data_IF_682313500269
#
_entry.id   IF_682313500269
#
_cell.length_a   1.000
_cell.length_b   1.000
_cell.length_c   1.000
_cell.angle_alpha   90.00
_cell.angle_beta   90.00
_cell.angle_gamma   90.00
#
_symmetry.space_group_name_H-M   'P 1'
#
loop_
_entity.id
_entity.type
_entity.pdbx_description
1 polymer ?
#
# COMPACT_ATOMS: atom_id res chain seq x y z
N UNK A 1 16.47 10.23 -4.93
CA UNK A 1 15.86 9.20 -4.45
C UNK A 1 15.47 8.81 -2.86
N UNK A 2 14.27 8.67 -2.57
CA UNK A 2 13.95 8.50 -1.58
C UNK A 2 14.40 7.23 -0.65
N UNK A 3 15.64 7.50 -0.44
CA UNK A 3 16.44 6.52 0.97
C UNK A 3 15.50 6.28 1.97
N UNK A 4 15.64 4.97 2.90
CA UNK A 4 15.09 4.80 3.80
C UNK A 4 15.10 5.85 5.55
N UNK A 5 16.62 6.48 4.91
CA UNK A 5 16.69 7.49 6.26
C UNK A 5 15.80 8.64 5.47
N UNK A 6 15.94 8.96 4.36
CA UNK A 6 15.02 10.32 4.25
C UNK A 6 13.50 9.75 4.48
N UNK A 7 12.77 8.51 3.89
CA UNK A 7 11.51 8.54 4.83
C UNK A 7 11.66 8.56 5.63
N UNK A 8 12.35 8.05 6.65
CA UNK A 8 12.37 7.91 8.09
C UNK A 8 12.50 9.58 8.39
N UNK A 9 13.04 10.72 8.19
CA UNK A 9 13.33 12.12 8.58
C UNK A 9 12.22 12.46 7.73
N UNK A 10 11.29 12.83 7.05
CA UNK A 10 10.13 13.12 5.99
C UNK A 10 9.13 12.46 7.16
N UNK A 11 8.97 11.90 7.02
CA UNK A 11 7.85 11.11 7.90
C UNK A 11 7.55 11.17 9.17
N UNK A 12 8.73 10.84 9.74
CA UNK A 12 8.83 11.41 11.42
C UNK A 12 8.52 13.27 11.80
N UNK A 13 8.30 13.98 10.75
CA UNK A 13 8.42 15.35 11.08
C UNK A 13 7.39 15.79 10.26
N UNK A 14 6.68 14.46 9.20
CA UNK A 14 5.40 15.12 8.76
C UNK A 14 4.35 15.88 9.69
N UNK A 15 3.19 16.85 9.34
CA UNK A 15 2.66 17.43 9.64
C UNK A 15 1.43 16.91 9.35
N UNK A 16 0.57 15.79 9.87
CA UNK A 16 -0.41 14.88 9.56
C UNK A 16 -1.60 15.86 9.92
N UNK A 17 -1.99 17.02 9.33
CA UNK A 17 -3.20 18.28 9.36
C UNK A 17 -4.13 17.22 9.53
N UNK A 18 -5.31 16.32 8.93
CA UNK A 18 -5.64 15.49 8.99
C UNK A 18 -5.88 13.62 9.62
N UNK A 19 -4.95 13.55 10.25
CA UNK A 19 -4.72 12.49 10.81
C UNK A 19 -4.43 11.47 9.57
N UNK A 20 -4.13 12.05 8.31
CA UNK A 20 -3.69 11.03 7.46
C UNK A 20 -5.22 11.47 6.54
N UNK A 21 -6.72 11.22 6.67
CA UNK A 21 -7.19 11.52 5.92
C UNK A 21 -6.98 12.64 4.55
N UNK A 22 -6.10 14.12 4.51
CA UNK A 22 -5.10 14.49 3.77
C UNK A 22 -4.81 14.10 1.85
N UNK A 23 -4.91 12.95 2.42
CA UNK A 23 -4.57 11.94 1.21
C UNK A 23 -5.62 11.35 0.53
N UNK A 24 -6.37 11.24 0.93
CA UNK A 24 -7.88 10.69 0.81
C UNK A 24 -8.55 12.00 0.11
N UNK A 25 -8.42 13.37 0.04
CA UNK A 25 -8.90 14.53 -0.17
C UNK A 25 -9.95 14.27 -1.53
N UNK A 26 -8.90 13.79 -2.94
CA UNK A 26 -9.22 13.48 -4.04
C UNK A 26 -10.63 12.51 -4.28
N UNK A 27 -11.62 11.61 -2.81
CA UNK A 27 -11.85 11.14 -2.86
C UNK A 27 -13.16 11.72 -2.29
N UNK A 28 -12.93 12.47 -1.43
CA UNK A 28 -13.95 13.10 -0.95
C UNK A 28 -13.67 13.05 0.58
N UNK A 29 -12.70 11.66 0.99
CA UNK A 29 -12.31 11.26 2.05
C UNK A 29 -11.90 10.19 2.54
N UNK A 30 -11.80 9.20 3.40
CA UNK A 30 -11.22 7.90 3.72
C UNK A 30 -12.21 6.95 3.45
N UNK A 31 -13.18 7.53 3.58
CA UNK A 31 -14.14 6.60 3.66
C UNK A 31 -14.57 6.46 2.06
N UNK A 32 -15.09 7.10 1.60
CA UNK A 32 -14.95 6.83 0.13
C UNK A 32 -13.63 5.97 -0.84
N UNK A 33 -12.58 6.83 -0.46
CA UNK A 33 -11.35 5.90 -0.82
C UNK A 33 -11.77 4.33 -0.64
N UNK A 34 -11.55 3.97 0.76
CA UNK A 34 -12.23 2.64 0.91
C UNK A 34 -13.00 1.49 0.48
N UNK A 35 -14.92 2.69 0.65
CA UNK A 35 -15.43 1.30 0.44
C UNK A 35 -15.47 1.64 -1.55
N UNK A 36 -15.17 2.45 -1.83
CA UNK A 36 -15.43 2.57 -3.78
C UNK A 36 -13.91 2.49 -4.52
N UNK A 37 -12.98 2.84 -3.87
CA UNK A 37 -12.07 2.04 -4.36
C UNK A 37 -11.19 0.89 -3.87
N UNK A 38 -10.61 0.82 -2.75
CA UNK A 38 -9.99 -0.10 -2.12
C UNK A 38 -10.78 -1.34 -1.37
N UNK A 39 -11.63 -1.47 -1.01
CA UNK A 39 -12.80 -2.46 -0.57
C UNK A 39 -13.14 -3.45 -1.85
N UNK A 40 -13.57 -2.80 -2.80
CA UNK A 40 -13.90 -3.75 -4.22
C UNK A 40 -12.47 -4.31 -4.78
N UNK A 41 -11.24 -3.75 -4.65
CA UNK A 41 -10.07 -4.99 -4.81
C UNK A 41 -9.84 -5.90 -4.01
N UNK A 42 -9.93 -5.76 -2.44
CA UNK A 42 -8.97 -6.44 -1.66
C UNK A 42 -10.51 -7.29 -0.73
N UNK A 43 -11.45 -7.34 -1.36
CA UNK A 43 -12.86 -8.30 -0.52
C UNK A 43 -12.64 -9.59 -0.20
N UNK A 44 -12.01 -9.96 -1.55
CA UNK A 44 -11.90 -11.23 -1.84
C UNK A 44 -10.91 -11.94 -0.92
N UNK A 45 -9.93 -11.04 0.23
CA UNK A 45 -9.31 -11.58 1.43
C UNK A 45 -9.62 -11.18 2.03
N UNK A 46 -10.50 -10.51 2.76
CA UNK A 46 -11.26 -10.02 3.82
C UNK A 46 -12.49 -10.37 4.25
N UNK A 47 -13.23 -10.71 5.38
CA UNK A 47 -12.59 -10.83 6.66
C UNK A 47 -11.55 -11.77 6.26
N UNK A 48 -10.61 -11.64 7.59
CA UNK A 48 -9.48 -12.91 7.71
C UNK A 48 -9.08 -13.16 9.30
N UNK A 49 -7.78 -13.90 9.22
CA UNK A 49 -7.24 -14.21 10.52
C UNK A 49 -6.38 -13.27 11.17
N UNK A 50 -5.44 -13.07 10.54
CA UNK A 50 -4.79 -12.18 11.15
C UNK A 50 -3.98 -11.18 9.29
N UNK A 51 -3.99 -10.06 9.65
CA UNK A 51 -3.85 -8.85 8.63
C UNK A 51 -2.46 -8.26 9.25
N UNK A 52 -1.21 -7.65 8.61
CA UNK A 52 0.02 -7.27 8.12
C UNK A 52 -0.80 -5.89 7.66
N UNK A 53 -0.17 -4.87 8.26
CA UNK A 53 -0.43 -3.80 7.67
C UNK A 53 1.07 -2.78 7.82
N UNK A 54 1.51 -2.66 6.42
CA UNK A 54 3.05 -2.09 6.55
C UNK A 54 2.57 -0.89 6.12
N UNK A 55 3.36 0.13 6.64
CA UNK A 55 3.19 1.68 6.87
C UNK A 55 1.77 2.40 6.91
N UNK A 56 1.58 2.24 8.10
CA UNK A 56 -0.02 2.82 8.20
C UNK A 56 0.05 4.24 8.58
N UNK A 57 0.97 5.03 8.38
CA UNK A 57 1.14 6.12 9.06
C UNK A 57 -0.01 6.68 10.16
N UNK A 58 -0.68 7.68 10.30
CA UNK A 58 -1.77 7.70 11.37
C UNK A 58 -2.93 6.67 11.52
N UNK A 59 -2.58 5.48 11.04
CA UNK A 59 -3.70 4.29 10.90
C UNK A 59 -5.19 4.73 9.85
N UNK A 60 -4.82 5.51 9.41
CA UNK A 60 -6.00 5.50 8.09
C UNK A 60 -6.53 4.26 7.63
N UNK A 61 -5.95 2.99 7.14
CA UNK A 61 -6.61 2.25 6.82
C UNK A 61 -6.69 1.05 7.54
N UNK A 62 -6.14 1.67 8.95
CA UNK A 62 -6.11 0.36 10.29
C UNK A 62 -7.38 0.47 10.79
N UNK A 63 -7.98 1.90 11.04
CA UNK A 63 -9.34 2.16 11.07
C UNK A 63 -10.99 0.94 10.70
N UNK A 64 -10.32 0.85 9.30
CA UNK A 64 -11.05 -0.21 8.76
C UNK A 64 -10.96 -1.87 9.26
N UNK A 65 -9.54 -1.97 8.93
CA UNK A 65 -8.75 -3.23 9.19
C UNK A 65 -9.11 -3.51 10.56
N UNK A 66 -8.97 -3.05 11.45
CA UNK A 66 -9.62 -3.26 12.82
C UNK A 66 -10.50 -4.76 12.81
N UNK A 67 -11.67 -4.28 12.24
CA UNK A 67 -12.99 -4.82 12.05
C UNK A 67 -12.96 -5.80 11.03
N UNK A 68 -11.64 -6.70 10.33
CA UNK A 68 -11.86 -7.56 9.64
C UNK A 68 -10.93 -8.68 9.74
N UNK A 69 -10.55 -8.63 10.89
CA UNK A 69 -9.04 -9.41 11.09
C UNK A 69 -9.75 -9.96 13.09
N UNK A 70 -9.40 -11.28 13.18
CA UNK A 70 -9.20 -11.53 14.86
C UNK A 70 -7.14 -10.77 15.29
N UNK A 71 -6.25 -10.72 14.85
CA UNK A 71 -5.11 -10.22 14.80
C UNK A 71 -4.76 -9.09 13.47
N UNK A 72 -4.95 -7.89 14.10
CA UNK A 72 -3.75 -6.94 13.41
C UNK A 72 -2.74 -6.69 13.92
N UNK A 73 -1.44 -6.89 12.77
CA UNK A 73 -0.27 -6.14 13.05
C UNK A 73 -0.33 -5.16 12.15
N UNK A 74 0.47 -3.96 12.39
CA UNK A 74 0.83 -2.85 12.10
C UNK A 74 2.22 -2.51 12.13
N UNK A 75 3.12 -1.94 11.01
CA UNK A 75 4.49 -2.22 11.03
C UNK A 75 5.25 -0.96 10.27
N UNK A 76 5.20 0.04 11.10
CA UNK A 76 5.97 1.57 10.69
C UNK A 76 7.71 2.01 10.59
N UNK A 77 7.76 2.67 9.98
CA UNK A 77 9.33 2.95 10.05
C UNK A 77 9.61 4.48 11.06
N UNK A 78 8.35 5.40 10.66
CA UNK A 78 8.58 6.36 11.48
C UNK A 78 8.02 6.08 12.87
N UNK A 79 8.29 6.18 14.28
CA UNK A 79 8.15 6.10 15.50
C UNK A 79 7.18 6.66 15.94
N UNK A 80 6.84 8.19 15.61
CA UNK A 80 5.76 8.94 15.90
C UNK A 80 4.27 8.30 15.10
N UNK A 81 4.19 7.96 14.21
CA UNK A 81 3.37 6.95 13.66
C UNK A 81 2.53 6.03 14.03
N UNK A 82 3.21 5.16 14.73
CA UNK A 82 3.22 4.13 15.74
C UNK A 82 2.48 4.56 16.97
N UNK A 83 3.26 5.30 17.64
CA UNK A 83 2.59 6.36 18.96
C UNK A 83 1.16 6.68 18.70
N UNK A 84 0.96 7.57 17.45
CA UNK A 84 -0.62 7.71 17.10
C UNK A 84 -1.22 6.73 17.17
N UNK A 85 -0.81 5.71 16.42
CA UNK A 85 -1.98 4.46 16.45
C UNK A 85 -2.11 3.75 17.48
N UNK A 86 -1.10 3.42 18.41
CA UNK A 86 -1.15 3.22 19.75
C UNK A 86 -2.34 3.89 20.48
N UNK A 87 -2.38 5.58 20.61
CA UNK A 87 -3.08 5.79 20.95
C UNK A 87 -4.69 5.89 20.49
N UNK A 88 -4.77 6.31 19.34
CA UNK A 88 -5.99 6.38 18.47
C UNK A 88 -6.34 4.58 18.65
N UNK A 89 -5.95 3.69 18.74
CA UNK A 89 -6.55 2.32 18.52
C UNK A 89 -6.09 1.58 19.54
N UNK A 90 -5.80 2.45 21.19
CA UNK A 90 -5.97 1.87 22.50
C UNK A 90 -6.93 1.09 23.17
N UNK A 91 -8.43 0.90 22.65
CA UNK A 91 -9.41 0.30 23.17
C UNK A 91 -9.43 -1.21 22.25
N UNK A 92 -8.35 -1.20 21.30
CA UNK A 92 -8.58 -2.66 20.47
C UNK A 92 -7.29 -3.37 21.14
N UNK A 93 -7.64 -4.57 21.85
CA UNK A 93 -6.11 -5.28 22.58
C UNK A 93 -5.95 -6.74 21.63
N UNK A 94 -6.00 -6.20 19.85
CA UNK A 94 -6.18 -7.44 19.19
C UNK A 94 -5.13 -6.87 18.32
N UNK A 95 -4.78 -5.53 18.90
CA UNK A 95 -3.78 -5.05 17.68
C UNK A 95 -2.19 -4.61 18.19
N UNK A 96 -1.41 -5.37 17.23
CA UNK A 96 -0.23 -5.35 17.92
C UNK A 96 0.62 -4.01 16.62
N UNK A 97 1.69 -3.70 17.43
CA UNK A 97 2.79 -2.38 17.03
C UNK A 97 4.14 -2.40 16.62
N UNK A 98 4.44 -2.21 15.77
CA UNK A 98 6.47 -2.36 15.82
C UNK A 98 6.60 -1.35 14.98
N UNK A 99 7.53 -0.57 15.64
CA UNK A 99 9.03 -0.04 14.68
C UNK A 99 9.89 -0.99 13.74
N UNK A 100 10.18 -0.58 12.90
CA UNK A 100 11.10 -1.42 12.24
C UNK A 100 11.85 -0.35 11.87
N UNK A 101 13.19 -1.40 10.61
CA UNK A 101 14.32 -0.33 9.82
C UNK A 101 14.02 0.41 8.68
N UNK A 102 12.39 0.12 8.17
CA UNK A 102 11.92 0.42 6.53
C UNK A 102 12.09 -0.76 5.85
N UNK A 103 12.58 -2.07 6.17
CA UNK A 103 12.71 -3.29 5.48
C UNK A 103 12.85 -4.41 5.93
N UNK A 104 12.77 -4.54 7.80
CA UNK A 104 12.72 -5.77 8.24
C UNK A 104 11.25 -6.03 8.36
N UNK A 105 10.88 -7.71 8.81
CA UNK A 105 9.51 -8.31 9.35
C UNK A 105 10.37 -9.22 10.26
N UNK A 106 11.36 -9.11 10.73
CA UNK A 106 11.75 -10.26 12.14
C UNK A 106 11.28 -10.24 12.93
N UNK A 107 10.51 -9.17 13.37
CA UNK A 107 8.88 -9.29 14.55
C UNK A 107 7.81 -10.28 14.08
N UNK A 108 7.51 -10.70 13.01
CA UNK A 108 6.17 -11.48 12.17
C UNK A 108 6.76 -13.00 12.00
N UNK A 109 5.96 -13.90 12.80
CA UNK A 109 6.39 -15.50 13.01
C UNK A 109 6.32 -15.69 11.45
N UNK A 110 6.88 -16.55 11.32
CA UNK A 110 7.20 -17.32 10.08
C UNK A 110 5.33 -18.08 9.88
N UNK A 111 4.69 -18.17 8.52
CA UNK A 111 3.44 -18.36 8.38
C UNK A 111 2.42 -18.29 9.12
N UNK A 112 2.22 -16.80 9.58
CA UNK A 112 1.43 -16.00 10.90
C UNK A 112 0.36 -15.28 9.90
N UNK A 113 0.82 -14.84 8.78
CA UNK A 113 -0.20 -13.53 8.23
C UNK A 113 -1.01 -14.34 6.73
N UNK A 114 -2.17 -14.13 6.97
CA UNK A 114 -3.30 -14.29 6.06
C UNK A 114 -3.13 -13.35 4.59
N UNK A 115 -3.57 -11.79 5.27
CA UNK A 115 -3.44 -11.08 4.45
C UNK A 115 -2.33 -9.94 4.61
N UNK A 116 -1.59 -9.15 3.71
CA UNK A 116 -0.98 -8.25 4.00
C UNK A 116 -1.14 -6.95 3.24
N UNK A 117 -1.30 -5.64 3.52
CA UNK A 117 -1.44 -4.70 2.95
C UNK A 117 -0.62 -3.54 3.14
N UNK A 118 -0.37 -2.56 1.93
CA UNK A 118 0.33 -1.27 1.93
C UNK A 118 -0.29 -0.88 0.71
N UNK A 119 -0.78 1.01 1.17
CA UNK A 119 -1.57 1.71 0.02
C UNK A 119 -1.18 2.53 0.42
N UNK A 120 -0.69 3.56 -0.39
CA UNK A 120 -0.45 5.11 -0.51
C UNK A 120 0.87 5.67 0.25
N UNK A 121 1.83 4.75 0.76
CA UNK A 121 2.89 4.48 1.23
C UNK A 121 4.38 3.86 0.65
N UNK A 122 4.11 2.77 -0.13
CA UNK A 122 5.48 2.06 -0.66
C UNK A 122 5.48 2.28 -1.93
N UNK A 123 5.14 3.34 -2.44
CA UNK A 123 5.17 4.43 -3.83
C UNK A 123 6.85 5.38 -3.61
N UNK A 124 7.26 5.36 -2.43
CA UNK A 124 8.53 6.25 -2.10
C UNK A 124 9.38 4.85 -1.70
N UNK A 125 9.12 3.35 -1.79
CA UNK A 125 9.95 2.83 -1.78
C UNK A 125 10.98 2.06 -2.65
N UNK A 126 12.34 2.49 -2.59
CA UNK A 126 12.92 2.19 -3.35
C UNK A 126 13.04 0.47 -3.77
N UNK A 127 13.28 0.08 -4.92
CA UNK A 127 13.26 -1.42 -5.55
C UNK A 127 14.17 -2.42 -3.82
N UNK A 128 15.25 -2.01 -3.59
CA UNK A 128 15.75 -3.01 -2.90
C UNK A 128 14.85 -2.74 -1.46
N UNK A 129 14.02 -2.17 -1.21
CA UNK A 129 12.98 -1.95 0.38
C UNK A 129 11.92 -2.97 -0.24
N UNK A 130 11.50 -3.35 -1.67
CA UNK A 130 10.46 -3.72 -1.74
C UNK A 130 10.89 -5.40 -1.84
N UNK A 131 12.02 -5.62 -2.81
CA UNK A 131 12.85 -6.76 -2.83
C UNK A 131 12.68 -7.32 -0.79
N UNK A 132 13.06 -6.80 0.07
CA UNK A 132 13.44 -7.18 1.10
C UNK A 132 12.01 -7.01 1.56
N UNK A 133 10.80 -6.69 1.52
CA UNK A 133 9.71 -6.72 1.88
C UNK A 133 9.46 -8.37 1.50
N UNK A 134 9.37 -8.12 0.08
CA UNK A 134 8.63 -9.37 -0.70
C UNK A 134 9.47 -10.59 -0.12
N UNK A 135 10.84 -10.71 -0.06
CA UNK A 135 11.84 -12.08 0.32
C UNK A 135 10.64 -12.56 2.15
N UNK A 136 10.89 -11.83 2.70
CA UNK A 136 10.60 -12.24 4.22
C UNK A 136 8.61 -12.59 4.12
N UNK A 137 7.81 -11.91 3.22
CA UNK A 137 6.60 -12.19 3.18
C UNK A 137 6.46 -13.50 2.66
N UNK A 138 7.15 -14.21 1.57
CA UNK A 138 7.34 -15.37 1.25
C UNK A 138 7.55 -16.65 2.59
N UNK A 139 7.85 -15.49 3.43
CA UNK A 139 8.05 -16.96 4.72
C UNK A 139 6.83 -16.67 5.62
N UNK A 140 6.55 -15.50 5.65
CA UNK A 140 5.92 -14.29 6.36
C UNK A 140 4.54 -15.34 6.07
N UNK A 141 3.27 -15.43 4.89
CA UNK A 141 2.49 -15.44 4.88
C UNK A 141 2.20 -16.98 5.02
N UNK A 142 1.37 -16.93 5.29
CA UNK A 142 0.61 -18.84 5.42
C UNK A 142 0.52 -19.34 4.41
N UNK A 143 0.35 -20.53 3.61
CA UNK A 143 -0.13 -21.19 2.58
C UNK A 143 -1.02 -20.49 1.55
N UNK A 144 -1.90 -20.35 2.26
CA UNK A 144 -3.17 -19.46 1.30
C UNK A 144 -3.05 -17.84 1.59
N UNK A 145 -2.06 -17.51 1.90
CA UNK A 145 -2.09 -16.09 1.86
C UNK A 145 -1.55 -15.52 0.85
N UNK A 146 -2.33 -14.38 1.07
CA UNK A 146 -2.25 -12.92 -0.01
C UNK A 146 -1.70 -11.27 0.55
N UNK A 147 -1.48 -10.44 -0.64
CA UNK A 147 -1.14 -9.57 -0.25
C UNK A 147 -1.85 -8.44 -1.16
N UNK A 148 -1.16 -6.98 -0.75
CA UNK A 148 -1.91 -6.16 -1.88
C UNK A 148 -1.24 -5.17 -1.49
N UNK A 149 -0.29 -4.59 -2.29
CA UNK A 149 0.72 -3.80 -1.95
C UNK A 149 0.09 -2.21 -3.30
N UNK A 150 0.15 -0.85 -3.24
CA UNK A 150 0.50 0.08 -3.98
C UNK A 150 1.77 0.52 -3.96
N UNK A 151 3.06 0.46 -4.94
CA UNK A 151 4.16 0.56 -5.16
C UNK A 151 4.04 1.40 -6.44
N UNK A 152 5.30 2.47 -6.67
CA UNK A 152 5.94 3.27 -8.01
C UNK A 152 5.90 2.10 -9.07
N UNK A 153 5.41 2.54 -10.18
CA UNK A 153 6.16 2.10 -11.49
C UNK A 153 6.41 3.15 -12.34
N UNK A 154 7.05 4.59 -11.59
CA UNK A 154 7.45 5.38 -12.36
C UNK A 154 8.79 5.36 -13.33
N UNK A 155 9.64 4.19 -12.93
CA UNK A 155 10.62 3.80 -13.35
C UNK A 155 10.53 2.63 -14.73
N UNK A 156 9.21 2.24 -15.26
CA UNK A 156 8.81 2.27 -16.18
C UNK A 156 9.22 3.14 -17.48
N UNK A 157 9.24 4.44 -17.26
CA UNK A 157 9.11 5.37 -17.76
C UNK A 157 10.50 6.00 -18.47
N UNK A 158 11.61 5.81 -17.60
CA UNK A 158 13.28 5.51 -17.67
C UNK A 158 13.55 5.30 -19.29
N UNK A 159 13.97 6.17 -19.74
CA UNK A 159 15.33 6.47 -21.01
C UNK A 159 15.95 5.32 -20.74
N UNK A 160 17.31 5.37 -22.16
CA UNK A 160 18.54 4.37 -21.62
C UNK A 160 19.52 4.67 -21.19
N UNK A 161 19.47 5.96 -20.74
CA UNK A 161 20.59 7.25 -19.65
C UNK A 161 19.93 7.23 -18.03
N UNK A 162 18.81 6.88 -18.48
CA UNK A 162 17.97 6.55 -16.67
C UNK A 162 17.19 7.88 -15.83
N UNK A 163 17.31 8.69 -16.79
CA UNK A 163 16.05 9.93 -16.92
C UNK A 163 14.17 9.40 -17.36
N UNK A 164 13.72 10.40 -16.31
CA UNK A 164 12.40 10.26 -16.48
C UNK A 164 11.80 11.44 -17.28
N UNK A 165 11.14 11.34 -18.14
CA UNK A 165 10.46 12.78 -19.50
C UNK A 165 9.93 13.55 -18.74
N UNK A 166 9.39 13.39 -16.91
CA UNK A 166 9.24 14.36 -16.91
C UNK A 166 8.97 14.06 -14.98
N UNK A 167 8.73 15.11 -14.43
CA UNK A 167 9.15 15.59 -13.12
C UNK A 167 8.31 14.81 -11.98
N UNK A 168 9.02 14.30 -10.85
CA UNK A 168 8.69 13.68 -10.17
C UNK A 168 8.72 14.34 -8.47
N UNK A 169 7.84 15.33 -8.56
CA UNK A 169 7.82 16.10 -7.03
C UNK A 169 6.77 15.79 -5.89
N UNK A 170 6.22 14.38 -5.96
CA UNK A 170 6.22 13.46 -4.91
C UNK A 170 7.25 12.40 -4.45
N UNK A 171 8.13 12.44 -5.19
CA UNK A 171 9.74 11.45 -5.09
C UNK A 171 9.07 10.13 -4.71
N UNK A 172 8.55 9.50 -5.93
CA UNK A 172 8.42 8.65 -6.26
C UNK A 172 9.66 7.07 -6.22
N UNK A 173 9.76 6.12 -5.92
CA UNK A 173 10.67 5.27 -6.14
C UNK A 173 10.85 5.05 -7.35
N UNK A 174 12.24 6.00 -8.32
CA UNK A 174 12.65 5.57 -9.67
C UNK A 174 13.55 4.37 -9.75
N UNK A 175 13.83 3.34 -8.82
CA UNK A 175 14.31 2.02 -9.25
C UNK A 175 13.08 1.16 -9.54
N UNK A 176 11.78 1.49 -8.99
CA UNK A 176 10.58 0.39 -9.03
C UNK A 176 9.56 0.43 -9.92
N UNK A 177 9.72 -0.68 -10.43
CA UNK A 177 8.60 -1.00 -12.01
C UNK A 177 7.76 -1.98 -11.66
N UNK A 178 6.47 -2.29 -12.29
CA UNK A 178 5.93 -3.31 -12.44
C UNK A 178 6.54 -4.24 -12.07
N UNK A 179 7.36 -4.83 -13.49
CA UNK A 179 7.67 -5.71 -14.04
C UNK A 179 8.53 -5.98 -12.89
N UNK A 180 9.74 -4.96 -11.98
CA UNK A 180 10.70 -6.01 -10.97
C UNK A 180 10.14 -6.28 -9.94
N UNK A 181 8.63 -6.29 -9.39
CA UNK A 181 7.82 -6.15 -8.53
C UNK A 181 7.25 -7.80 -8.48
N UNK A 182 7.11 -8.08 -9.72
CA UNK A 182 6.68 -9.48 -10.21
C UNK A 182 7.66 -10.38 -10.55
N UNK A 183 9.19 -9.54 -10.61
CA UNK A 183 10.45 -10.41 -10.82
C UNK A 183 10.61 -10.67 -9.50
N UNK A 184 10.33 -10.10 -8.34
CA UNK A 184 10.59 -10.29 -6.94
C UNK A 184 9.90 -11.04 -6.07
N UNK A 185 8.58 -10.68 -6.66
CA UNK A 185 7.78 -11.57 -5.76
C UNK A 185 7.96 -12.94 -6.42
N UNK A 186 8.12 -13.37 -7.75
CA UNK A 186 8.13 -14.92 -8.21
C UNK A 186 10.18 -15.52 -7.37
N UNK A 187 10.60 -14.69 -7.23
CA UNK A 187 11.80 -15.09 -6.63
C UNK A 187 11.79 -15.68 -5.03
N UNK A 188 10.84 -14.74 -4.79
CA UNK A 188 10.49 -14.83 -3.13
C UNK A 188 9.24 -16.00 -3.01
N UNK A 189 9.19 -16.75 -3.63
CA UNK A 189 7.96 -17.56 -3.90
C UNK A 189 6.42 -17.64 -3.97
N UNK A 190 6.35 -15.99 -4.08
CA UNK A 190 4.94 -15.58 -4.21
C UNK A 190 4.52 -15.27 -5.76
N UNK A 191 3.36 -15.57 -5.90
CA UNK A 191 2.68 -15.40 -7.13
C UNK A 191 1.91 -13.81 -7.47
N UNK A 192 2.14 -13.10 -8.62
CA UNK A 192 1.75 -11.78 -8.78
C UNK A 192 -0.58 -12.69 -9.28
N UNK A 193 -0.88 -12.00 -8.78
CA UNK A 193 -2.59 -12.54 -9.37
C UNK A 193 -2.68 -11.29 -10.42
N UNK A 194 -2.74 -10.24 -10.10
CA UNK A 194 -3.20 -9.05 -11.05
C UNK A 194 -1.80 -8.23 -10.63
N UNK A 195 -2.01 -7.03 -11.32
CA UNK A 195 -1.31 -5.78 -11.53
C UNK A 195 -2.14 -4.70 -12.37
N UNK A 196 -2.67 -3.78 -11.16
CA UNK A 196 -3.29 -2.56 -11.95
C UNK A 196 -2.13 -1.29 -12.02
N UNK A 197 -2.05 -0.74 -13.50
CA UNK A 197 -1.09 0.31 -13.78
C UNK A 197 -2.08 1.43 -13.57
N UNK A 198 -1.65 2.22 -12.83
CA UNK A 198 -2.49 3.62 -12.36
C UNK A 198 -2.06 5.15 -12.62
N UNK A 199 -2.53 6.34 -12.92
CA UNK A 199 -2.38 7.34 -13.04
C UNK A 199 -2.79 7.47 -11.70
N UNK A 200 -1.82 8.96 -10.93
CA UNK A 200 -1.46 8.87 -9.93
C UNK A 200 -1.73 10.91 -10.06
N UNK A 201 -2.56 11.97 -9.34
CA UNK A 201 -2.67 13.56 -9.49
C UNK A 201 -3.12 13.61 -11.10
N UNK A 202 -2.77 14.96 -11.14
CA UNK A 202 -3.17 15.42 -12.33
C UNK A 202 -3.04 15.37 -13.88
N UNK A 203 -1.95 14.20 -13.79
CA UNK A 203 -1.50 13.81 -15.11
C UNK A 203 -1.87 13.00 -15.33
N UNK A 204 -2.99 12.89 -16.64
CA UNK A 204 -3.73 11.44 -16.89
C UNK A 204 -3.23 10.52 -17.32
N UNK A 205 -2.57 10.62 -18.17
CA UNK A 205 -1.89 9.92 -19.10
C UNK A 205 -0.56 8.97 -18.25
N UNK A 206 -0.44 9.32 -17.56
CA UNK A 206 1.11 8.70 -17.11
C UNK A 206 0.88 7.47 -15.96
N UNK A 207 1.04 6.19 -15.84
CA UNK A 207 0.21 5.18 -15.40
C UNK A 207 1.87 5.13 -14.42
N UNK A 208 2.42 6.01 -13.47
CA UNK A 208 3.47 5.99 -12.74
C UNK A 208 3.04 5.05 -11.73
N UNK A 209 2.11 4.72 -10.60
CA UNK A 209 1.75 3.72 -9.78
C UNK A 209 1.84 2.84 -10.71
N UNK A 210 1.60 1.13 -9.38
CA UNK A 210 1.34 0.12 -9.50
C UNK A 210 0.31 -0.45 -8.58
N UNK A 211 -1.08 -1.56 -8.32
CA UNK A 211 -1.65 -1.73 -7.28
C UNK A 211 -1.52 -3.24 -7.47
N UNK A 212 -0.22 -3.72 -7.25
CA UNK A 212 -0.19 -5.53 -7.36
C UNK A 212 -0.97 -6.26 -5.90
N UNK A 213 -1.66 -7.42 -6.46
CA UNK A 213 -1.95 -8.58 -5.59
C UNK A 213 -1.49 -9.23 -6.25
N UNK A 214 -1.28 -9.84 -4.80
CA UNK A 214 -0.48 -11.49 -5.12
C UNK A 214 -0.66 -12.08 -4.13
N UNK A 215 -0.05 -14.00 -4.26
CA UNK A 215 -0.52 -14.61 -2.97
C UNK A 215 0.77 -15.40 -2.90
N UNK A 216 1.00 -16.43 -1.69
CA UNK A 216 1.79 -17.77 -1.57
C UNK A 216 1.95 -18.23 -3.25
N UNK A 217 2.58 -18.65 -3.76
CA UNK A 217 2.85 -19.85 -5.29
C UNK A 217 2.26 -20.83 -4.60
N UNK A 218 1.34 -21.33 -5.51
CA UNK A 218 0.35 -22.47 -5.46
C UNK A 218 0.71 -23.23 -6.43
N UNK A 219 1.84 -24.51 -6.33
CA UNK A 219 1.75 -25.47 -7.40
C UNK A 219 0.75 -26.02 -8.48
N UNK A 220 -0.39 -25.90 -7.81
CA UNK A 220 -1.90 -26.29 -8.69
C UNK A 220 -2.46 -25.51 -9.29
N UNK A 221 -1.86 -23.77 -8.71
CA UNK A 221 -2.92 -22.79 -9.32
C UNK A 221 -2.38 -21.83 -10.57
N UNK A 222 -1.79 -22.83 -11.43
CA UNK A 222 -1.25 -21.77 -12.77
C UNK A 222 -1.79 -20.65 -13.55
N UNK A 223 -2.24 -19.52 -12.54
CA UNK A 223 -2.75 -18.15 -12.61
C UNK A 223 -1.80 -17.31 -13.78
N UNK A 224 -2.16 -17.02 -14.43
CA UNK A 224 -1.13 -15.69 -15.08
C UNK A 224 -1.08 -14.12 -14.58
N UNK A 225 -0.73 -13.48 -14.27
CA UNK A 225 -0.44 -12.02 -13.82
C UNK A 225 -1.26 -11.63 -14.62
N UNK A 226 -2.54 -10.81 -14.55
CA UNK A 226 -3.22 -10.21 -15.31
C UNK A 226 -3.12 -8.43 -15.13
N UNK A 227 -2.46 -7.96 -15.85
CA UNK A 227 -2.18 -6.24 -16.25
C UNK A 227 -2.99 -5.69 -16.77
N UNK A 228 -3.83 -4.69 -16.20
CA UNK A 228 -5.02 -4.00 -16.26
C UNK A 228 -4.07 -2.47 -16.44
N UNK A 229 -4.36 -1.74 -17.54
CA UNK A 229 -3.68 -0.25 -17.78
C UNK A 229 -4.79 0.41 -16.98
N UNK A 230 -5.13 1.38 -16.39
CA UNK A 230 -6.23 2.20 -15.70
C UNK A 230 -5.97 3.70 -15.48
N UNK A 231 -5.85 4.49 -16.85
CA UNK A 231 -5.45 5.89 -16.95
C UNK A 231 -6.71 6.19 -16.24
N UNK A 232 -7.49 5.82 -15.89
CA UNK A 232 -9.21 6.26 -15.60
C UNK A 232 -9.01 6.10 -13.79
N UNK A 233 -7.84 5.58 -13.34
CA UNK A 233 -8.46 5.45 -11.53
C UNK A 233 -8.34 7.01 -11.18
N UNK A 234 -7.71 8.22 -11.10
CA UNK A 234 -8.28 9.19 -10.62
C UNK A 234 -9.78 10.36 -11.24
N UNK A 235 -10.12 9.82 -12.62
CA UNK A 235 -11.42 9.52 -12.59
C UNK A 235 -12.90 8.82 -11.61
N UNK A 236 -11.89 7.78 -11.03
CA UNK A 236 -12.79 7.11 -10.05
C UNK A 236 -12.63 7.86 -8.66
N UNK A 237 -11.49 8.68 -8.24
CA UNK A 237 -11.55 9.13 -6.80
C UNK A 237 -12.29 10.56 -7.01
N UNK A 238 -12.78 11.36 -8.73
CA UNK A 238 -13.34 12.16 -8.50
C UNK A 238 -14.68 12.50 -8.67
N UNK A 239 -15.04 11.38 -9.01
CA UNK A 239 -16.55 10.81 -9.01
C UNK A 239 -17.17 10.24 -7.99
N UNK A 240 -16.37 9.61 -7.01
CA UNK A 240 -16.49 9.68 -5.68
C UNK A 240 -16.59 10.94 -4.54
N UNK A 241 -15.54 11.96 -4.92
CA UNK A 241 -15.41 13.14 -4.42
C UNK A 241 -16.53 13.87 -4.66
N UNK A 242 -17.18 13.97 -5.98
CA UNK A 242 -18.61 14.63 -6.53
C UNK A 242 -19.71 14.05 -5.76
N UNK A 243 -19.93 12.51 -5.57
CA UNK A 243 -20.82 12.14 -4.91
C UNK A 243 -20.79 12.44 -3.35
N UNK A 244 -19.66 12.52 -2.81
CA UNK A 244 -19.10 12.68 -1.20
C UNK A 244 -19.75 14.34 -1.23
N UNK A 245 -19.82 15.49 -1.98
CA UNK A 245 -20.19 16.50 -1.62
C UNK A 245 -21.65 16.99 -1.99
N UNK A 246 -22.22 15.96 -2.93
CA UNK A 246 -23.23 16.50 -3.50
C UNK A 246 -24.35 16.20 -1.83
N UNK A 247 -23.58 14.67 -1.33
CA UNK A 247 -24.53 13.99 -0.19
C UNK A 247 -24.30 14.90 1.48
N UNK A 248 -23.11 15.74 1.36
CA UNK A 248 -22.69 16.30 2.59
C UNK A 248 -23.73 17.45 3.07
N UNK A 249 -24.60 17.18 4.36
CA UNK A 249 -24.95 18.36 4.93
C UNK A 249 -24.23 19.69 4.62
N UNK A 250 -25.27 20.29 4.06
CA UNK A 250 -24.48 21.70 3.76
C UNK A 250 -24.33 22.13 5.38
N UNK A 251 -23.03 22.29 5.75
CA UNK A 251 -22.80 23.47 7.34
C UNK A 251 -23.83 24.85 7.22
N UNK A 252 -24.52 24.49 8.10
CA UNK A 252 -25.43 25.50 8.76
C UNK A 252 -24.95 26.61 9.38
#
# INVERSE_FOLDING_TARGET
>A
MPTVEYNLEFWSNYSWSDQGDEWSHAWGGTEFLWWGTLYPRIQAFIPTGSILEIAPGYGRFTTYFKDYCQELTIVDLAEPCIEICQKRFANYSHIKYYVNDGKSLDMIPDQSIDFVFSFDSLVHAESDVIEAYLMQLGRKLKPNGAGFFHHSNIGHFKDSSGNLPFPNPHMRAESMTARLFDEYAHKAGLQCLSQEWINWGDQDDILKDCLSTFKVKDPQWNQHNRVLKNPHFMEEARRLQDISVLYRPSRF
#
